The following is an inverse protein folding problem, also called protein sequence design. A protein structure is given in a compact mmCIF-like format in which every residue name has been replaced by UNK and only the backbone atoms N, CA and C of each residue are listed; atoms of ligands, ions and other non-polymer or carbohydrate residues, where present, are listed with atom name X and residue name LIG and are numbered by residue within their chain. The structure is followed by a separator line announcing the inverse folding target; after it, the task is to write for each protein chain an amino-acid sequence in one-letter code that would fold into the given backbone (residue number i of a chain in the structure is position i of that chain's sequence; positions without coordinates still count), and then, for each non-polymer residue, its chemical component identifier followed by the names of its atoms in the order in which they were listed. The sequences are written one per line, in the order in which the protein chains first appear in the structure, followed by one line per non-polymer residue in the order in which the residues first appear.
data_IF_635064354398
#
_entry.id   IF_635064354398
#
_cell.length_a   1.000
_cell.length_b   1.000
_cell.length_c   1.000
_cell.angle_alpha   90.00
_cell.angle_beta   90.00
_cell.angle_gamma   90.00
#
_symmetry.space_group_name_H-M   'P 1'
#
loop_
_entity.id
_entity.type
_entity.pdbx_description
1 polymer ?
#
# COMPACT_ATOMS: atom_id res chain seq x y z
N UNK A 1 -6.20 14.48 0.32
CA UNK A 1 -7.33 15.08 -0.71
C UNK A 1 -6.80 16.40 -1.36
N UNK A 2 -5.61 16.65 -1.44
CA UNK A 2 -4.67 17.40 -1.95
C UNK A 2 -4.09 16.58 -3.61
N UNK A 3 -4.17 14.99 -3.11
CA UNK A 3 -3.21 14.53 -4.33
C UNK A 3 -5.15 14.43 -5.20
N UNK A 4 -6.23 14.26 -4.82
CA UNK A 4 -7.29 14.20 -5.27
C UNK A 4 -7.74 15.39 -6.23
N UNK A 5 -7.44 16.49 -5.65
CA UNK A 5 -7.50 17.88 -6.18
C UNK A 5 -6.16 18.12 -7.14
N UNK A 6 -4.93 17.99 -6.83
CA UNK A 6 -4.00 17.33 -8.06
C UNK A 6 -4.58 16.50 -9.41
N UNK A 7 -5.71 15.72 -9.58
CA UNK A 7 -6.15 14.93 -10.48
C UNK A 7 -4.94 13.57 -10.70
N UNK A 8 -4.42 12.85 -9.12
CA UNK A 8 -3.24 12.37 -8.97
C UNK A 8 -4.28 10.94 -9.53
N UNK A 9 -3.94 10.51 -10.75
CA UNK A 9 -4.09 8.89 -10.86
C UNK A 9 -3.96 7.49 -9.76
N UNK A 10 -2.94 7.52 -9.16
CA UNK A 10 -2.43 6.39 -8.43
C UNK A 10 -1.73 6.99 -6.89
N UNK A 11 -2.59 6.76 -6.21
CA UNK A 11 -2.02 6.25 -4.62
C UNK A 11 -1.45 4.93 -3.86
N UNK A 12 0.04 5.37 -3.80
CA UNK A 12 0.02 3.73 -3.40
C UNK A 12 0.53 3.92 -1.93
N UNK A 13 0.49 3.38 -0.87
CA UNK A 13 0.86 3.07 0.52
C UNK A 13 0.88 2.20 1.16
N UNK A 14 2.26 2.09 2.03
CA UNK A 14 3.14 1.03 2.21
C UNK A 14 3.88 1.26 3.84
N UNK A 15 2.82 2.32 4.46
CA UNK A 15 3.02 2.77 6.16
C UNK A 15 1.62 1.79 6.93
N UNK A 16 1.89 0.82 7.73
CA UNK A 16 0.92 0.22 8.55
C UNK A 16 -0.16 -0.75 7.92
N UNK A 17 -0.95 -1.44 8.52
CA UNK A 17 -2.41 -1.98 6.97
C UNK A 17 -3.34 -0.83 7.02
N UNK A 18 -3.11 -0.33 5.68
CA UNK A 18 -4.08 0.92 4.92
C UNK A 18 -5.67 0.32 4.81
N UNK A 19 -6.04 -0.56 5.35
CA UNK A 19 -7.10 -1.21 5.41
C UNK A 19 -8.57 0.25 4.89
N UNK A 20 -8.41 0.96 5.74
CA UNK A 20 -9.43 1.85 5.76
C UNK A 20 -9.18 3.72 4.55
N UNK A 21 -8.09 3.10 4.20
CA UNK A 21 -7.44 4.53 3.30
C UNK A 21 -8.64 4.12 1.69
N UNK A 22 -8.51 3.11 1.41
CA UNK A 22 -9.94 2.91 -0.01
C UNK A 22 -10.93 3.84 0.16
N UNK A 23 -11.39 3.39 1.55
CA UNK A 23 -13.04 4.23 1.84
C UNK A 23 -12.67 5.77 1.95
N UNK A 24 -11.46 5.71 2.56
CA UNK A 24 -11.11 7.35 2.95
C UNK A 24 -11.38 8.49 1.53
N UNK A 25 -10.98 7.64 0.59
CA UNK A 25 -10.96 8.19 -0.92
C UNK A 25 -11.95 8.11 -1.79
N UNK A 26 -12.87 7.16 -1.37
CA UNK A 26 -14.42 7.04 -1.81
C UNK A 26 -14.93 8.46 -1.50
N UNK A 27 -15.07 8.46 0.06
CA UNK A 27 -15.80 9.61 0.63
C UNK A 27 -14.70 11.04 0.13
N UNK A 28 -13.52 10.99 0.07
CA UNK A 28 -13.04 12.58 0.00
C UNK A 28 -13.23 13.08 -1.75
N UNK A 29 -13.07 11.88 -2.59
CA UNK A 29 -13.86 11.91 -3.92
C UNK A 29 -15.32 12.50 -4.20
N UNK A 30 -16.02 12.27 -3.10
CA UNK A 30 -17.46 12.83 -3.18
C UNK A 30 -17.23 14.13 -2.51
N UNK A 31 -16.10 14.22 -2.08
CA UNK A 31 -15.78 16.00 -1.52
C UNK A 31 -16.47 15.54 0.08
N UNK A 32 -16.88 14.60 0.83
CA UNK A 32 -17.23 14.27 1.89
C UNK A 32 -16.12 14.27 3.07
N UNK A 33 -16.93 14.50 4.78
CA UNK A 33 -15.36 13.98 5.39
C UNK A 33 -15.40 12.69 5.51
N UNK A 34 -14.04 12.60 5.81
CA UNK A 34 -12.95 11.20 5.84
C UNK A 34 -12.83 10.83 7.40
N UNK A 35 -12.76 9.91 8.18
CA UNK A 35 -12.23 9.79 9.30
C UNK A 35 -11.02 8.55 9.26
N UNK A 36 -10.45 8.07 10.21
CA UNK A 36 -9.29 7.03 10.18
C UNK A 36 -9.03 6.69 11.20
N UNK A 37 -8.92 5.81 11.85
CA UNK A 37 -8.81 4.98 13.18
C UNK A 37 -6.83 5.64 13.14
N UNK A 38 -6.58 5.94 14.71
CA UNK A 38 -5.19 6.06 14.99
C UNK A 38 -5.08 4.87 15.96
N UNK A 39 -4.01 4.16 15.29
CA UNK A 39 -3.14 3.10 16.55
C UNK A 39 -2.17 3.75 17.84
N UNK A 40 -2.79 3.53 18.41
CA UNK A 40 -1.76 4.58 19.82
C UNK A 40 -1.37 3.08 20.36
N UNK A 41 -0.10 3.05 21.05
CA UNK A 41 0.70 2.46 21.43
C UNK A 41 0.08 2.55 22.82
N UNK A 42 -0.09 1.58 23.63
CA UNK A 42 -0.27 1.80 24.99
C UNK A 42 -1.76 1.75 25.50
N UNK A 43 -2.59 1.88 23.89
CA UNK A 43 -4.46 1.95 24.22
C UNK A 43 -4.77 0.99 25.09
N UNK A 44 -6.26 1.42 25.47
CA UNK A 44 -6.99 -0.17 25.93
C UNK A 44 -7.68 -0.59 25.07
N UNK A 45 -8.51 -1.85 24.67
CA UNK A 45 -9.50 -2.52 23.82
C UNK A 45 -10.36 -1.44 24.07
N UNK A 46 -10.91 -0.40 24.72
CA UNK A 46 -11.82 0.73 25.20
C UNK A 46 -11.86 2.03 24.27
N UNK A 47 -10.29 2.28 23.96
CA UNK A 47 -9.91 3.39 23.60
C UNK A 47 -9.79 3.63 22.01
N UNK A 48 -10.45 4.55 21.50
CA UNK A 48 -10.61 5.03 20.03
C UNK A 48 -10.75 6.18 19.36
N UNK A 49 -8.88 6.21 19.02
CA UNK A 49 -8.54 7.41 18.27
C UNK A 49 -8.99 7.81 17.19
N UNK A 50 -9.43 8.38 16.98
CA UNK A 50 -9.96 8.73 15.19
C UNK A 50 -9.61 10.27 15.09
N UNK A 51 -8.74 10.15 13.59
CA UNK A 51 -8.29 11.57 12.91
C UNK A 51 -9.67 11.73 11.98
N UNK A 52 -10.00 12.72 11.83
CA UNK A 52 -11.21 13.39 10.79
C UNK A 52 -10.34 14.10 10.09
N UNK A 53 -11.06 14.25 8.55
CA UNK A 53 -10.66 15.30 7.68
C UNK A 53 -11.88 15.68 6.97
N UNK A 54 -12.60 17.44 6.97
CA UNK A 54 -13.62 17.61 6.41
C UNK A 54 -13.30 18.47 5.03
N UNK A 55 -13.43 18.28 3.91
CA UNK A 55 -13.13 18.94 2.73
C UNK A 55 -13.95 20.29 3.18
N UNK A 56 -15.17 20.87 3.58
CA UNK A 56 -15.87 21.83 3.47
C UNK A 56 -15.40 22.57 4.76
N UNK A 57 -14.98 22.40 5.65
CA UNK A 57 -14.35 23.22 6.81
C UNK A 57 -13.00 23.55 5.80
N UNK A 58 -12.38 23.41 5.32
CA UNK A 58 -10.98 23.33 4.92
C UNK A 58 -10.96 24.58 3.56
N UNK A 59 -11.90 24.61 2.83
CA UNK A 59 -12.29 24.89 1.07
C UNK A 59 -13.80 25.63 1.27
N UNK A 60 -14.61 25.76 1.83
CA UNK A 60 -16.08 25.64 1.83
C UNK A 60 -16.75 25.03 0.26
N UNK A 61 -17.96 24.51 0.56
CA UNK A 61 -18.53 24.11 -0.11
C UNK A 61 -19.12 24.71 -1.60
N UNK A 62 -18.77 26.15 -1.56
CA UNK A 62 -18.46 26.43 -3.36
C UNK A 62 -17.34 26.39 -3.71
N UNK A 63 -16.69 25.52 -3.74
CA UNK A 63 -15.76 25.06 -4.40
C UNK A 63 -15.55 23.29 -4.52
N UNK A 64 -16.66 22.85 -4.30
CA UNK A 64 -17.16 21.52 -4.66
C UNK A 64 -17.32 21.28 -5.83
N UNK A 65 -16.49 20.35 -6.86
CA UNK A 65 -16.85 19.88 -7.94
C UNK A 65 -16.08 18.44 -7.85
N UNK A 66 -16.89 17.05 -8.82
CA UNK A 66 -16.21 15.69 -8.59
C UNK A 66 -14.81 16.02 -8.90
N UNK A 67 -14.83 14.88 -7.94
CA UNK A 67 -13.11 14.84 -8.04
C UNK A 67 -13.18 13.17 -8.62
N UNK A 68 -11.74 12.95 -9.32
CA UNK A 68 -11.67 11.38 -9.59
C UNK A 68 -10.95 10.82 -8.48
N UNK A 69 -11.72 9.73 -8.23
CA UNK A 69 -10.88 8.69 -7.61
C UNK A 69 -9.93 8.09 -7.80
N UNK A 70 -8.51 8.10 -7.32
CA UNK A 70 -7.12 7.71 -7.51
C UNK A 70 -7.62 6.09 -7.35
N UNK A 71 -6.72 5.35 -8.37
CA UNK A 71 -6.13 3.93 -8.17
C UNK A 71 -5.32 4.00 -6.87
N UNK A 72 -6.07 2.89 -6.08
CA UNK A 72 -5.04 2.90 -4.50
C UNK A 72 -4.26 1.61 -4.89
N UNK A 73 -3.21 1.36 -4.42
CA UNK A 73 -2.02 0.66 -4.47
C UNK A 73 -1.73 0.11 -2.84
N UNK A 74 -2.06 -0.60 -2.08
CA UNK A 74 -1.50 -0.95 -1.36
C UNK A 74 0.31 -1.47 -1.29
N UNK A 75 1.39 -1.46 -0.44
CA UNK A 75 2.40 -1.79 -0.65
C UNK A 75 2.47 -3.48 0.51
N UNK A 76 2.21 -4.54 -0.08
CA UNK A 76 2.41 -5.65 0.81
C UNK A 76 3.63 -6.68 0.75
N UNK A 77 3.81 -7.26 1.88
CA UNK A 77 4.90 -8.36 1.30
C UNK A 77 4.38 -9.83 1.96
N UNK A 78 2.99 -9.99 1.45
CA UNK A 78 2.77 -11.19 1.68
C UNK A 78 1.28 -11.16 0.49
N UNK A 79 1.31 -12.40 0.00
CA UNK A 79 -0.45 -12.56 -0.38
C UNK A 79 -1.43 -12.86 0.90
N UNK A 80 -1.10 -13.54 1.70
CA UNK A 80 -2.34 -13.77 2.72
C UNK A 80 -2.63 -11.76 3.06
N UNK A 81 -1.65 -10.70 3.03
CA UNK A 81 -2.21 -9.22 3.53
C UNK A 81 -2.89 -8.80 2.63
N UNK A 82 -2.47 -9.26 1.42
CA UNK A 82 -2.90 -9.21 0.12
C UNK A 82 -4.48 -9.21 -0.08
N UNK A 83 -4.55 -10.52 0.10
CA UNK A 83 -6.18 -11.30 -0.04
C UNK A 83 -6.85 -10.35 1.42
N UNK A 84 -6.29 -10.46 2.26
CA UNK A 84 -7.25 -10.03 3.34
C UNK A 84 -7.35 -8.18 3.10
N UNK A 85 -6.70 -7.32 2.44
CA UNK A 85 -6.58 -6.31 2.19
C UNK A 85 -8.16 -6.05 1.14
N UNK A 86 -7.89 -6.98 -0.12
CA UNK A 86 -9.09 -7.39 -0.85
C UNK A 86 -9.98 -7.29 -0.05
N UNK A 87 -10.22 -7.88 0.25
CA UNK A 87 -11.91 -8.59 1.15
C UNK A 87 -12.45 -7.54 2.48
N UNK A 88 -10.93 -6.83 3.24
CA UNK A 88 -12.23 -6.04 4.35
C UNK A 88 -11.40 -4.76 4.38
N UNK A 89 -10.63 -4.13 3.41
CA UNK A 89 -10.68 -2.89 3.58
C UNK A 89 -12.13 -1.95 2.82
N UNK A 90 -12.19 -0.82 3.52
CA UNK A 90 -13.73 0.05 3.69
C UNK A 90 -13.77 0.15 2.58
N UNK A 91 -13.53 0.31 1.07
CA UNK A 91 -13.19 0.75 -0.27
C UNK A 91 -12.45 -0.54 -1.01
N UNK A 92 -12.59 -0.04 -1.89
CA UNK A 92 -11.69 -0.66 -3.34
C UNK A 92 -10.45 -0.73 -3.58
N UNK A 93 -10.07 -1.55 -3.54
CA UNK A 93 -8.30 -2.05 -3.50
C UNK A 93 -8.26 -2.57 -5.12
N UNK A 94 -7.38 -1.57 -5.84
CA UNK A 94 -7.19 -1.70 -7.48
C UNK A 94 -6.39 -2.70 -7.94
N UNK A 95 -5.10 -2.72 -7.19
CA UNK A 95 -3.97 -3.49 -7.34
C UNK A 95 -3.22 -3.25 -5.79
N UNK A 96 -1.88 -3.73 -6.31
CA UNK A 96 -0.60 -4.16 -5.52
C UNK A 96 0.32 -3.38 -5.96
N UNK A 97 1.21 -3.37 -4.44
CA UNK A 97 2.58 -3.21 -4.90
C UNK A 97 3.42 -4.35 -4.10
N UNK A 98 4.21 -4.91 -4.58
CA UNK A 98 4.51 -6.45 -3.72
C UNK A 98 5.99 -6.06 -3.01
N UNK A 99 6.06 -6.00 -2.04
CA UNK A 99 7.73 -5.83 -1.84
C UNK A 99 8.64 -6.83 -0.92
N UNK A 100 9.50 -6.85 -1.94
CA UNK A 100 10.36 -7.98 -1.38
C UNK A 100 11.42 -7.63 -0.57
N UNK A 101 12.01 -8.61 0.05
CA UNK A 101 13.32 -8.21 1.33
C UNK A 101 14.32 -7.13 0.24
N UNK A 102 14.63 -7.03 -1.09
CA UNK A 102 15.63 -6.46 -1.32
C UNK A 102 15.01 -4.93 -2.12
N UNK A 103 13.72 -4.70 -1.64
CA UNK A 103 13.46 -3.47 -1.81
C UNK A 103 14.28 -2.38 -0.85
N UNK A 104 14.35 -0.90 -1.57
CA UNK A 104 14.90 -0.15 -0.60
C UNK A 104 14.11 0.33 0.75
N UNK A 105 14.75 1.28 1.52
CA UNK A 105 14.34 1.58 2.15
C UNK A 105 13.28 0.94 3.60
N UNK A 106 12.47 1.08 3.68
CA UNK A 106 11.61 0.38 4.98
C UNK A 106 11.12 -0.76 4.47
N UNK A 107 11.76 -1.55 4.91
CA UNK A 107 11.24 -2.86 4.50
C UNK A 107 10.25 -3.57 6.19
N UNK A 108 9.07 -4.73 5.68
CA UNK A 108 8.59 -5.83 6.50
C UNK A 108 9.30 -6.36 7.07
N UNK A 109 9.89 -6.70 8.36
CA UNK A 109 10.34 -7.42 9.07
C UNK A 109 10.08 -9.15 8.86
N UNK A 110 11.27 -9.74 8.87
CA UNK A 110 10.82 -10.84 8.54
C UNK A 110 10.16 -11.89 9.29
N UNK A 111 9.63 -12.86 8.45
CA UNK A 111 8.61 -13.42 9.65
C UNK A 111 8.82 -14.63 10.37
N UNK A 112 8.50 -14.84 11.53
CA UNK A 112 8.75 -15.25 12.59
C UNK A 112 9.90 -14.62 13.30
N UNK A 113 11.01 -15.36 14.44
CA UNK A 113 11.84 -14.55 15.26
C UNK A 113 13.08 -13.61 14.64
N UNK A 114 13.03 -12.53 14.49
CA UNK A 114 14.08 -11.81 14.33
C UNK A 114 15.64 -12.13 14.76
N UNK A 115 16.24 -12.25 13.63
CA UNK A 115 17.78 -12.80 13.49
C UNK A 115 18.04 -11.78 12.78
N UNK A 116 19.61 -11.32 12.94
CA UNK A 116 20.49 -10.40 12.64
C UNK A 116 21.65 -10.80 12.23
N UNK A 117 22.10 -10.60 10.94
CA UNK A 117 23.39 -10.63 10.63
C UNK A 117 24.68 -10.00 11.42
N UNK A 118 26.01 -10.33 10.99
CA UNK A 118 26.90 -9.62 11.74
C UNK A 118 26.62 -8.18 11.87
N UNK A 119 26.44 -7.44 11.28
CA UNK A 119 26.51 -5.94 10.36
C UNK A 119 24.78 -5.56 11.10
N UNK A 120 24.40 -6.05 11.96
CA UNK A 120 23.04 -5.78 12.43
C UNK A 120 21.52 -5.84 11.63
N UNK A 121 21.87 -6.04 10.47
CA UNK A 121 20.39 -6.39 9.42
C UNK A 121 19.88 -7.53 9.87
N UNK A 122 18.47 -7.79 9.42
CA UNK A 122 17.61 -8.28 9.64
C UNK A 122 17.55 -9.61 8.30
N UNK A 123 17.59 -10.84 8.70
CA UNK A 123 18.21 -12.09 7.55
C UNK A 123 16.68 -12.38 7.53
N UNK A 124 16.56 -12.54 5.92
CA UNK A 124 15.18 -12.87 5.52
C UNK A 124 15.22 -14.30 5.30
N UNK A 125 14.18 -14.86 5.04
CA UNK A 125 14.35 -16.43 4.26
C UNK A 125 13.10 -16.65 3.41
N UNK A 126 12.90 -17.88 3.06
CA UNK A 126 12.15 -18.11 2.09
C UNK A 126 10.93 -18.16 2.39
N UNK A 127 9.99 -17.73 3.18
CA UNK A 127 8.69 -17.39 3.83
C UNK A 127 8.66 -16.11 3.78
N UNK A 128 9.45 -15.39 3.63
CA UNK A 128 9.64 -13.76 3.23
C UNK A 128 9.34 -13.52 1.75
N UNK A 129 10.08 -14.27 1.10
CA UNK A 129 9.53 -14.49 -0.89
C UNK A 129 7.70 -14.26 -0.94
N UNK A 130 7.15 -13.52 -1.91
CA UNK A 130 5.68 -13.86 -2.06
C UNK A 130 5.96 -14.76 -3.22
N UNK A 131 4.86 -15.17 -3.14
CA UNK A 131 4.32 -16.42 -4.26
C UNK A 131 3.75 -15.76 -5.13
N UNK A 132 4.01 -15.52 -6.05
CA UNK A 132 3.18 -14.40 -7.39
C UNK A 132 1.92 -15.57 -7.91
N UNK A 133 2.39 -16.86 -7.78
CA UNK A 133 1.03 -17.25 -8.51
C UNK A 133 0.04 -17.02 -7.10
N UNK A 134 -0.36 -17.15 -6.26
CA UNK A 134 -0.69 -16.50 -5.03
C UNK A 134 -1.32 -14.78 -5.59
N UNK A 135 -0.64 -14.26 -6.26
CA UNK A 135 -0.79 -12.92 -6.31
C UNK A 135 -1.57 -12.81 -7.42
N UNK A 136 -1.24 -13.56 -8.41
CA UNK A 136 -2.05 -13.89 -9.45
C UNK A 136 -3.35 -14.26 -9.64
N UNK A 137 -3.90 -14.99 -8.47
CA UNK A 137 -5.02 -15.68 -8.07
C UNK A 137 -5.78 -15.12 -7.58
N UNK A 138 -5.22 -13.58 -7.45
CA UNK A 138 -6.29 -12.29 -6.69
C UNK A 138 -7.23 -11.87 -7.58
N UNK A 139 -6.61 -11.71 -9.31
CA UNK A 139 -7.10 -11.24 -10.20
C UNK A 139 -7.01 -9.50 -10.11
N UNK A 140 -5.84 -8.94 -9.06
CA UNK A 140 -5.74 -7.78 -9.61
C UNK A 140 -4.46 -7.42 -10.21
N UNK A 141 -4.41 -6.25 -10.58
CA UNK A 141 -2.88 -6.09 -11.23
C UNK A 141 -1.65 -5.64 -9.95
N UNK A 142 -0.54 -6.21 -9.96
CA UNK A 142 0.01 -5.87 -9.35
C UNK A 142 1.82 -5.64 -9.90
N UNK A 143 2.51 -4.69 -9.11
CA UNK A 143 3.77 -4.14 -9.17
C UNK A 143 5.04 -4.99 -8.64
N UNK A 144 6.06 -5.43 -8.90
CA UNK A 144 7.22 -5.91 -7.99
C UNK A 144 8.04 -4.13 -7.50
N UNK A 145 8.26 -4.34 -6.02
CA UNK A 145 9.17 -3.24 -5.54
C UNK A 145 10.70 -4.27 -5.03
N UNK A 146 11.54 -4.00 -5.40
CA UNK A 146 13.07 -4.76 -4.91
C UNK A 146 13.99 -4.42 -5.99
N UNK A 147 15.03 -5.29 -6.24
CA UNK A 147 16.15 -4.78 -7.32
C UNK A 147 15.77 -5.64 -8.40
N UNK A 148 14.77 -5.00 -8.97
CA UNK A 148 13.90 -5.51 -10.62
C UNK A 148 14.47 -4.42 -11.56
N UNK A 149 15.67 -3.86 -11.35
CA UNK A 149 16.43 -3.23 -12.36
C UNK A 149 17.14 -2.93 -13.43
N UNK A 150 16.74 -4.42 -13.95
CA UNK A 150 17.26 -4.70 -15.29
C UNK A 150 16.37 -5.46 -16.34
N UNK A 151 16.34 -4.58 -17.48
CA UNK A 151 14.93 -5.26 -18.65
C UNK A 151 15.03 -7.04 -18.19
N UNK A 152 16.25 -8.05 -17.56
CA UNK A 152 15.83 -9.05 -17.84
C UNK A 152 14.87 -9.58 -16.66
N UNK A 153 15.44 -8.50 -15.19
CA UNK A 153 14.85 -9.04 -14.21
C UNK A 153 13.10 -8.40 -14.09
N UNK A 154 12.95 -7.74 -15.31
CA UNK A 154 11.57 -6.98 -15.50
C UNK A 154 10.62 -7.86 -16.12
N UNK A 155 11.60 -8.29 -17.48
CA UNK A 155 11.26 -9.59 -18.04
C UNK A 155 10.38 -10.85 -17.35
N UNK A 156 11.06 -10.89 -16.61
CA UNK A 156 10.99 -12.22 -15.82
C UNK A 156 9.85 -12.34 -14.96
N UNK A 157 9.74 -11.20 -13.65
CA UNK A 157 8.54 -10.78 -13.04
C UNK A 157 7.03 -10.94 -13.87
N UNK A 158 7.58 -10.05 -15.14
CA UNK A 158 6.31 -10.05 -16.05
C UNK A 158 6.09 -11.59 -16.91
N UNK A 159 6.80 -11.99 -16.84
CA UNK A 159 6.62 -13.50 -17.34
C UNK A 159 5.80 -14.38 -16.17
N UNK A 160 5.63 -13.81 -15.18
CA UNK A 160 5.24 -14.57 -13.95
C UNK A 160 4.12 -13.83 -13.35
N UNK A 161 3.36 -12.93 -14.27
CA UNK A 161 2.25 -12.01 -13.99
C UNK A 161 2.32 -11.05 -13.55
N UNK A 162 3.12 -10.03 -13.27
CA UNK A 162 3.46 -9.03 -12.66
C UNK A 162 3.05 -7.64 -13.82
N UNK A 163 2.52 -6.99 -13.50
CA UNK A 163 2.27 -5.74 -14.46
C UNK A 163 3.74 -4.57 -14.86
N UNK A 164 4.46 -4.63 -13.63
CA UNK A 164 5.67 -3.96 -13.95
C UNK A 164 6.35 -3.86 -12.81
N UNK A 165 7.66 -3.06 -12.69
CA UNK A 165 7.95 -2.67 -11.11
C UNK A 165 7.91 -1.57 -10.60
N UNK A 166 8.02 -1.03 -9.71
CA UNK A 166 8.32 0.04 -8.97
C UNK A 166 9.81 0.18 -8.64
N UNK A 167 10.78 1.14 -8.65
CA UNK A 167 11.93 1.48 -8.68
C UNK A 167 12.23 2.23 -7.37
N UNK A 168 12.63 3.23 -6.75
CA UNK A 168 12.93 4.16 -6.13
C UNK A 168 14.65 4.03 -5.97
N UNK A 169 15.74 3.07 -5.78
CA UNK A 169 16.96 3.42 -5.57
C UNK A 169 17.89 4.07 -6.56
N UNK A 170 17.45 3.22 -7.38
CA UNK A 170 18.04 3.62 -9.06
C UNK A 170 17.90 4.81 -9.65
N UNK A 171 17.34 5.40 -8.99
CA UNK A 171 17.03 7.11 -9.49
C UNK A 171 17.37 8.40 -7.84
N UNK A 172 18.02 7.85 -7.23
CA UNK A 172 18.30 8.44 -6.36
C UNK A 172 19.95 8.46 -5.93
#
# INVERSE_FOLDING_TARGET
YGALLADVEYVIMGAGIPREIPGALDLLSQNKGASLKVPVVGASSEDSFITTFNPSEVLGEQFFKPLRRPYFFPIVSSSTLAANLKKKSTGTVDGFVVEGPLAGGHNAPPRGPMKLNEIGEPIYGERDVVDLADMKALELPFWMAGDYVTPEKLKNVQAQGAHGVQVGTMFA
#
